data_IF_676774295823
#
_entry.id   IF_676774295823
#
_cell.length_a   1.000
_cell.length_b   1.000
_cell.length_c   1.000
_cell.angle_alpha   90.00
_cell.angle_beta   90.00
_cell.angle_gamma   90.00
#
_symmetry.space_group_name_H-M   'P 1'
#
loop_
_entity.id
_entity.type
_entity.pdbx_description
1 polymer ?
#
# COMPACT_ATOMS: atom_id res chain seq x y z
N UNK A 1 20.86 -73.61 38.00
CA UNK A 1 19.40 -72.64 38.59
C UNK A 1 19.29 -72.04 36.74
N UNK A 2 18.30 -72.49 35.71
CA UNK A 2 18.16 -71.92 34.68
C UNK A 2 18.02 -70.82 34.05
N UNK A 3 17.81 -70.32 33.00
CA UNK A 3 17.28 -69.49 31.96
C UNK A 3 16.30 -68.36 31.64
N UNK A 4 16.28 -67.81 31.62
CA UNK A 4 14.80 -67.24 30.14
C UNK A 4 15.10 -66.06 29.90
N UNK A 5 15.01 -65.75 28.52
CA UNK A 5 15.05 -65.11 26.97
C UNK A 5 13.80 -65.30 26.97
N UNK A 6 13.30 -63.73 26.86
CA UNK A 6 11.97 -63.51 26.83
C UNK A 6 12.11 -62.99 25.02
N UNK A 7 11.71 -63.16 23.64
CA UNK A 7 11.57 -62.82 22.58
C UNK A 7 10.82 -61.33 22.93
N UNK A 8 11.34 -59.95 22.14
CA UNK A 8 10.57 -59.39 22.14
C UNK A 8 10.03 -59.23 20.38
N UNK A 9 8.17 -59.19 20.58
CA UNK A 9 8.04 -59.05 19.45
C UNK A 9 7.79 -57.53 18.54
N UNK A 10 8.22 -58.04 17.42
CA UNK A 10 8.03 -56.57 16.37
C UNK A 10 7.01 -56.69 16.14
N UNK A 11 6.14 -54.48 16.07
CA UNK A 11 5.01 -54.60 16.37
C UNK A 11 5.12 -54.12 14.23
N UNK A 12 5.08 -54.90 13.24
CA UNK A 12 4.52 -54.51 12.22
C UNK A 12 3.29 -55.30 11.49
N UNK A 13 2.95 -55.75 12.19
CA UNK A 13 0.98 -56.58 11.75
C UNK A 13 -0.13 -55.52 11.96
N UNK A 14 0.21 -54.45 12.69
CA UNK A 14 -0.72 -53.88 13.08
C UNK A 14 -1.10 -52.24 11.78
N UNK A 15 0.25 -51.78 11.20
CA UNK A 15 0.27 -50.81 10.30
C UNK A 15 -0.20 -51.26 9.24
N UNK A 16 -0.05 -52.77 8.33
CA UNK A 16 -0.67 -53.33 7.69
C UNK A 16 -2.25 -53.09 7.40
N UNK A 17 -2.31 -53.46 8.66
CA UNK A 17 -4.35 -54.23 8.84
C UNK A 17 -4.97 -52.62 8.57
N UNK A 18 -4.04 -51.51 9.54
CA UNK A 18 -4.55 -50.35 9.62
C UNK A 18 -4.67 -49.64 8.16
N UNK A 19 -3.68 -49.63 6.92
CA UNK A 19 -3.59 -49.45 5.62
C UNK A 19 -4.48 -50.22 4.77
N UNK A 20 -4.56 -51.35 5.18
CA UNK A 20 -5.50 -51.94 4.22
C UNK A 20 -7.13 -51.77 4.55
N UNK A 21 -7.57 -51.48 5.65
CA UNK A 21 -8.96 -51.11 6.32
C UNK A 21 -9.16 -49.63 5.51
N UNK A 22 -8.19 -48.70 5.57
CA UNK A 22 -7.85 -47.39 4.98
C UNK A 22 -8.65 -47.38 3.30
N UNK A 23 -7.87 -48.05 2.82
CA UNK A 23 -7.62 -48.84 1.14
C UNK A 23 -9.61 -49.04 1.13
N UNK A 24 -9.96 -50.29 1.76
CA UNK A 24 -11.27 -50.47 1.66
C UNK A 24 -12.26 -49.67 2.20
N UNK A 25 -12.24 -48.58 2.62
CA UNK A 25 -13.32 -48.04 3.26
C UNK A 25 -13.15 -46.83 2.34
N UNK A 26 -11.71 -46.43 1.20
CA UNK A 26 -11.89 -45.68 0.15
C UNK A 26 -12.87 -45.99 -0.61
N UNK A 27 -12.26 -47.22 -1.13
CA UNK A 27 -13.05 -48.24 -2.01
C UNK A 27 -14.82 -47.98 -2.08
N UNK A 28 -15.13 -48.14 -0.83
CA UNK A 28 -16.57 -48.62 -0.37
C UNK A 28 -17.22 -47.06 -0.58
N UNK A 29 -16.67 -45.91 -0.12
CA UNK A 29 -16.72 -44.37 -0.21
C UNK A 29 -16.98 -44.12 -1.68
N UNK A 30 -16.11 -44.96 -2.51
CA UNK A 30 -16.52 -44.32 -4.16
C UNK A 30 -17.60 -45.35 -4.53
N UNK A 31 -17.45 -46.55 -4.28
CA UNK A 31 -19.15 -47.26 -4.49
C UNK A 31 -20.23 -46.79 -3.92
N UNK A 32 -20.33 -46.65 -2.36
CA UNK A 32 -21.41 -46.17 -1.90
C UNK A 32 -21.99 -44.25 -2.70
N UNK A 33 -20.74 -43.76 -3.09
CA UNK A 33 -20.92 -42.37 -3.33
C UNK A 33 -21.08 -42.28 -5.10
N UNK A 34 -21.04 -43.23 -5.90
CA UNK A 34 -21.16 -42.93 -6.81
C UNK A 34 -21.44 -42.08 -7.81
N UNK A 35 -23.20 -42.33 -7.52
CA UNK A 35 -23.65 -41.15 -8.05
C UNK A 35 -23.75 -39.95 -7.59
N UNK A 36 -23.21 -39.61 -6.58
CA UNK A 36 -23.11 -38.47 -6.39
C UNK A 36 -21.73 -37.56 -6.68
N UNK A 37 -20.68 -38.52 -7.08
CA UNK A 37 -19.75 -38.02 -7.78
C UNK A 37 -19.70 -37.79 -9.38
N UNK A 38 -20.69 -38.95 -9.93
CA UNK A 38 -21.21 -38.87 -11.27
C UNK A 38 -22.52 -37.38 -11.30
N UNK A 39 -22.73 -36.71 -10.59
CA UNK A 39 -23.83 -35.72 -10.42
C UNK A 39 -23.11 -34.72 -10.61
N UNK A 40 -21.69 -34.45 -9.52
CA UNK A 40 -21.01 -33.22 -9.10
C UNK A 40 -20.24 -33.34 -10.51
N UNK A 41 -19.70 -34.12 -11.13
CA UNK A 41 -19.02 -34.26 -12.26
C UNK A 41 -19.56 -33.62 -13.57
N UNK A 42 -20.91 -33.85 -13.09
CA UNK A 42 -22.29 -33.95 -14.62
C UNK A 42 -22.61 -31.88 -14.21
N UNK A 43 -22.42 -32.11 -12.94
CA UNK A 43 -22.77 -30.21 -12.94
C UNK A 43 -22.06 -29.08 -13.16
N UNK A 44 -20.71 -30.26 -12.81
CA UNK A 44 -19.48 -29.11 -13.33
C UNK A 44 -19.13 -28.76 -14.69
N UNK A 45 -19.31 -29.62 -15.23
CA UNK A 45 -19.49 -29.62 -16.88
C UNK A 45 -20.78 -29.38 -17.59
N UNK A 46 -21.87 -29.40 -17.09
CA UNK A 46 -22.71 -28.51 -17.71
C UNK A 46 -22.68 -27.13 -17.75
N UNK A 47 -21.95 -26.49 -15.99
CA UNK A 47 -22.12 -25.31 -15.76
C UNK A 47 -20.53 -24.87 -16.75
N UNK A 48 -19.46 -25.84 -17.08
CA UNK A 48 -18.01 -25.70 -17.85
C UNK A 48 -18.72 -25.65 -19.26
N UNK A 49 -20.02 -26.10 -19.53
CA UNK A 49 -20.40 -25.94 -21.12
C UNK A 49 -21.72 -24.79 -21.06
N UNK A 50 -22.65 -24.82 -20.71
CA UNK A 50 -23.39 -23.15 -20.28
C UNK A 50 -22.59 -22.13 -20.59
N UNK A 51 -21.53 -21.91 -19.41
CA UNK A 51 -20.35 -20.60 -19.66
C UNK A 51 -19.52 -20.32 -21.43
N UNK A 52 -19.62 -21.59 -22.10
CA UNK A 52 -18.97 -21.80 -23.03
C UNK A 52 -19.90 -21.54 -24.21
N UNK A 53 -21.06 -22.06 -24.21
CA UNK A 53 -22.32 -22.24 -24.79
C UNK A 53 -22.93 -20.34 -25.08
N UNK A 54 -22.61 -19.44 -23.85
CA UNK A 54 -22.90 -18.18 -24.25
C UNK A 54 -22.59 -17.29 -24.74
N UNK A 55 -20.78 -17.47 -25.39
CA UNK A 55 -20.12 -16.45 -26.02
C UNK A 55 -19.95 -16.67 -27.31
N UNK A 56 -21.05 -17.51 -27.90
CA UNK A 56 -21.06 -17.80 -29.64
C UNK A 56 -22.80 -18.07 -29.90
N UNK A 57 -22.97 -16.71 -30.39
CA UNK A 57 -23.80 -16.43 -31.22
C UNK A 57 -24.95 -15.20 -31.49
N UNK A 58 -24.26 -14.22 -31.85
CA UNK A 58 -24.55 -13.20 -32.63
C UNK A 58 -23.55 -12.16 -33.32
N UNK A 59 -23.50 -12.97 -34.49
CA UNK A 59 -22.73 -11.62 -35.58
C UNK A 59 -23.71 -11.70 -36.37
N UNK A 60 -24.18 -11.32 -36.83
CA UNK A 60 -25.29 -10.51 -37.52
C UNK A 60 -24.69 -8.95 -37.66
N UNK A 61 -24.52 -8.81 -39.37
CA UNK A 61 -23.82 -7.11 -40.08
C UNK A 61 -24.83 -6.43 -39.59
N UNK A 62 -24.37 -4.98 -38.92
CA UNK A 62 -24.98 -3.56 -39.01
C UNK A 62 -25.64 -3.46 -37.60
N UNK A 63 -25.49 -2.28 -36.59
CA UNK A 63 -25.46 -1.28 -36.56
C UNK A 63 -24.53 -0.59 -35.24
N UNK A 64 -23.51 0.08 -35.96
CA UNK A 64 -22.66 0.57 -35.05
C UNK A 64 -23.56 1.08 -33.34
N UNK A 65 -23.62 0.33 -32.62
CA UNK A 65 -24.04 1.14 -30.93
C UNK A 65 -22.74 1.16 -30.67
N UNK A 66 -22.28 2.22 -30.30
CA UNK A 66 -21.53 3.17 -29.21
C UNK A 66 -22.44 2.88 -28.08
N UNK A 67 -21.45 1.84 -27.29
CA UNK A 67 -21.81 1.26 -26.05
C UNK A 67 -21.18 2.69 -25.27
N UNK A 68 -22.71 3.82 -24.73
CA UNK A 68 -21.79 4.47 -23.79
C UNK A 68 -21.33 3.95 -22.80
N UNK A 69 -19.87 3.66 -22.46
CA UNK A 69 -19.15 3.58 -20.75
C UNK A 69 -19.49 4.77 -20.24
N UNK A 70 -20.13 5.13 -19.27
CA UNK A 70 -20.53 6.10 -18.66
C UNK A 70 -19.13 6.59 -18.56
N UNK A 71 -18.88 8.04 -18.39
CA UNK A 71 -17.80 8.27 -18.40
C UNK A 71 -17.38 8.47 -16.51
N UNK A 72 -16.88 7.16 -16.01
CA UNK A 72 -16.56 7.00 -14.10
C UNK A 72 -15.20 8.54 -14.05
N UNK A 73 -14.89 9.11 -15.07
CA UNK A 73 -13.97 10.20 -14.40
C UNK A 73 -14.55 11.20 -13.86
N UNK A 74 -14.19 11.85 -12.43
CA UNK A 74 -14.52 12.98 -11.80
C UNK A 74 -14.01 14.15 -12.50
N UNK A 75 -14.70 14.93 -12.13
CA UNK A 75 -14.80 16.43 -12.77
C UNK A 75 -15.02 17.14 -12.02
N UNK A 76 -14.26 18.41 -11.86
CA UNK A 76 -14.62 19.57 -11.05
C UNK A 76 -15.18 20.62 -12.11
N UNK A 77 -16.82 21.01 -11.63
CA UNK A 77 -17.98 21.86 -12.13
C UNK A 77 -17.81 23.34 -11.49
N UNK A 78 -18.54 24.01 -11.99
CA UNK A 78 -18.56 25.71 -10.95
C UNK A 78 -20.06 24.86 -10.26
N UNK A 79 -20.21 24.30 -9.95
CA UNK A 79 -21.56 23.32 -8.74
C UNK A 79 -20.62 22.38 -8.07
N UNK A 80 -19.38 22.19 -8.17
CA UNK A 80 -19.00 20.96 -7.20
C UNK A 80 -18.72 21.70 -6.04
N UNK A 81 -18.51 21.20 -4.56
CA UNK A 81 -18.55 21.68 -3.36
C UNK A 81 -16.78 22.01 -2.67
N UNK A 82 -16.41 22.86 -2.70
CA UNK A 82 -14.96 22.72 -2.06
C UNK A 82 -15.07 21.98 -0.84
N UNK A 83 -13.66 21.17 -0.54
CA UNK A 83 -13.50 20.56 0.74
C UNK A 83 -13.03 21.25 1.97
N UNK A 84 -13.63 22.05 2.97
CA UNK A 84 -13.03 23.03 3.98
C UNK A 84 -11.98 22.16 4.26
N UNK A 85 -10.68 22.77 4.95
CA UNK A 85 -9.79 22.97 5.88
C UNK A 85 -9.73 22.55 7.42
N UNK A 86 -10.05 21.05 7.55
CA UNK A 86 -9.91 20.92 8.65
C UNK A 86 -9.04 21.26 9.57
N UNK A 87 -7.56 21.30 9.29
CA UNK A 87 -6.56 21.31 10.11
C UNK A 87 -5.02 21.73 8.70
N UNK A 88 -4.30 22.48 9.71
CA UNK A 88 -2.90 23.28 9.08
C UNK A 88 -2.09 22.58 10.11
N UNK A 89 -0.54 21.86 9.96
CA UNK A 89 0.39 21.92 10.72
C UNK A 89 1.51 21.48 10.24
N UNK A 90 2.84 21.68 10.75
CA UNK A 90 4.22 21.63 9.98
C UNK A 90 4.53 20.31 10.76
N UNK A 91 5.18 19.57 9.59
CA UNK A 91 5.63 18.05 10.05
C UNK A 91 6.58 18.84 11.37
N UNK A 92 6.87 17.57 12.59
CA UNK A 92 7.55 17.41 13.07
C UNK A 92 8.92 17.11 12.87
N UNK A 93 10.21 17.21 13.01
CA UNK A 93 11.82 16.47 12.54
C UNK A 93 12.15 15.94 13.73
N UNK A 94 12.26 14.83 13.40
CA UNK A 94 13.06 13.77 14.70
C UNK A 94 13.95 12.26 13.50
N UNK A 95 14.75 12.03 14.43
CA UNK A 95 15.14 10.53 14.07
C UNK A 95 14.80 9.40 14.26
N UNK A 96 14.67 9.01 13.17
CA UNK A 96 14.58 7.20 13.30
C UNK A 96 15.62 6.83 12.21
N UNK A 97 15.46 5.09 12.40
CA UNK A 97 16.31 4.31 12.12
C UNK A 97 17.57 3.99 12.54
N UNK A 98 18.75 4.43 12.02
CA UNK A 98 20.06 4.44 12.05
C UNK A 98 20.83 5.70 11.50
N UNK A 99 20.27 6.65 12.14
CA UNK A 99 20.84 8.05 11.83
C UNK A 99 20.05 8.54 10.98
N UNK A 100 18.84 8.47 10.22
CA UNK A 100 18.12 9.06 9.84
C UNK A 100 17.44 9.98 10.04
N UNK A 101 16.93 11.23 9.39
CA UNK A 101 15.63 12.39 9.77
C UNK A 101 14.98 12.11 8.75
N UNK A 102 13.43 12.41 9.55
CA UNK A 102 12.39 12.63 8.86
C UNK A 102 11.62 13.86 9.72
N UNK A 103 10.61 14.09 8.37
CA UNK A 103 9.81 14.99 9.38
C UNK A 103 8.23 14.57 9.23
N UNK A 104 7.69 13.65 10.35
CA UNK A 104 6.55 12.79 10.30
C UNK A 104 5.37 14.03 10.29
N UNK A 105 4.63 14.17 9.79
CA UNK A 105 3.13 14.79 10.07
C UNK A 105 1.97 14.02 10.39
N UNK A 106 1.85 12.81 10.11
CA UNK A 106 0.58 11.59 10.24
C UNK A 106 1.37 10.61 11.62
N UNK A 107 1.16 10.64 12.32
CA UNK A 107 1.70 9.64 13.16
C UNK A 107 2.34 11.04 14.51
N UNK A 108 1.84 11.85 14.48
CA UNK A 108 2.24 12.73 15.55
C UNK A 108 0.97 13.04 16.49
N UNK A 109 1.32 13.65 18.26
CA UNK A 109 0.26 13.93 18.60
C UNK A 109 -1.11 15.23 17.82
N UNK A 110 -0.28 15.61 16.63
CA UNK A 110 -1.53 16.46 16.36
C UNK A 110 -2.43 15.61 15.53
N UNK A 111 -1.35 14.76 15.04
CA UNK A 111 -2.87 13.51 14.26
C UNK A 111 -2.39 12.62 14.12
N UNK A 112 -2.85 11.71 15.08
CA UNK A 112 -2.39 10.33 15.24
C UNK A 112 -2.34 9.23 14.41
N UNK A 113 -3.67 9.56 13.65
CA UNK A 113 -3.61 8.95 12.13
C UNK A 113 -4.39 9.50 11.77
N UNK A 114 -5.08 9.03 10.08
CA UNK A 114 -6.26 9.55 9.72
C UNK A 114 -6.62 8.41 8.39
N UNK A 115 -7.77 7.73 8.86
CA UNK A 115 -8.07 6.25 8.46
C UNK A 115 -8.19 6.67 6.38
N UNK A 116 -7.92 5.86 5.74
CA UNK A 116 -6.48 4.31 6.51
C UNK A 116 -5.42 5.03 6.48
N UNK A 117 -4.52 6.08 6.52
CA UNK A 117 -3.43 6.90 6.72
C UNK A 117 -2.98 6.46 8.29
N UNK A 118 -1.71 5.56 8.11
CA UNK A 118 -1.10 6.01 9.73
C UNK A 118 0.14 6.71 9.75
N UNK A 119 0.95 6.95 8.97
CA UNK A 119 1.57 7.63 9.13
C UNK A 119 2.39 8.42 7.67
N UNK A 120 2.84 9.64 7.80
CA UNK A 120 3.55 10.27 6.91
C UNK A 120 4.82 10.86 6.93
N UNK A 121 5.94 10.19 6.52
CA UNK A 121 7.55 10.69 6.93
C UNK A 121 7.71 11.14 5.38
N UNK A 122 8.00 12.63 5.44
CA UNK A 122 9.19 13.19 4.56
C UNK A 122 10.41 12.85 4.95
N UNK A 123 11.52 11.91 4.31
CA UNK A 123 12.43 10.91 5.11
C UNK A 123 13.90 11.91 4.09
N UNK A 124 14.57 12.05 4.79
CA UNK A 124 16.09 12.91 3.97
C UNK A 124 17.37 11.74 4.59
N UNK A 125 17.64 11.18 4.51
CA UNK A 125 18.83 9.77 4.98
C UNK A 125 20.10 10.02 3.54
N UNK A 126 21.06 10.64 4.67
CA UNK A 126 21.89 11.03 4.61
C UNK A 126 23.05 9.90 4.26
N UNK A 127 24.05 9.96 3.59
CA UNK A 127 24.92 9.03 3.54
C UNK A 127 25.36 8.44 4.88
N UNK A 128 25.92 7.25 5.50
CA UNK A 128 25.98 6.19 6.35
C UNK A 128 24.99 6.43 7.53
N UNK A 129 23.38 6.82 6.54
CA UNK A 129 22.22 6.61 7.89
C UNK A 129 21.53 5.63 6.94
N UNK A 130 19.91 5.01 7.69
CA UNK A 130 19.05 4.38 6.72
C UNK A 130 18.62 3.56 7.81
N UNK A 131 17.50 2.92 7.65
CA UNK A 131 16.35 1.52 7.91
C UNK A 131 17.18 0.25 7.68
N UNK A 132 17.60 -0.03 8.16
CA UNK A 132 18.64 -1.66 8.95
C UNK A 132 17.21 -2.37 9.31
N UNK A 133 17.58 -3.81 9.23
CA UNK A 133 16.66 -4.73 9.13
C UNK A 133 15.49 -4.24 10.21
N UNK A 134 13.94 -4.28 9.93
CA UNK A 134 13.22 -4.12 10.80
C UNK A 134 11.74 -4.69 10.15
N UNK A 135 10.81 -4.78 11.09
CA UNK A 135 9.83 -5.85 10.82
C UNK A 135 8.53 -4.78 10.59
N UNK A 136 7.77 -5.47 9.69
CA UNK A 136 6.17 -4.76 9.82
C UNK A 136 5.40 -5.71 9.35
N UNK A 137 4.03 -5.59 10.24
CA UNK A 137 2.84 -6.49 10.39
C UNK A 137 1.20 -6.02 10.04
N UNK A 138 0.39 -5.73 9.40
CA UNK A 138 -1.03 -5.30 9.15
C UNK A 138 -1.17 -4.17 8.58
N UNK A 139 -0.26 -3.57 7.76
CA UNK A 139 -0.52 -2.68 6.53
C UNK A 139 0.70 -2.38 5.47
N UNK A 140 0.14 -1.58 4.78
CA UNK A 140 0.73 -1.59 3.27
C UNK A 140 2.41 -0.32 3.90
N UNK A 141 3.17 -0.34 3.15
CA UNK A 141 4.12 0.85 3.24
C UNK A 141 4.21 1.39 1.71
N UNK A 142 3.93 2.38 1.47
CA UNK A 142 4.51 2.93 0.31
C UNK A 142 5.46 3.82 0.35
N UNK A 143 6.36 3.44 -0.57
CA UNK A 143 7.83 4.04 -0.52
C UNK A 143 7.75 6.09 -1.86
N UNK A 144 7.95 6.44 -1.81
CA UNK A 144 7.89 7.19 -3.07
C UNK A 144 9.11 8.17 -3.17
N UNK A 145 9.93 7.88 -3.94
CA UNK A 145 11.42 8.69 -3.94
C UNK A 145 11.32 9.82 -5.09
N UNK A 146 11.60 11.34 -4.37
CA UNK A 146 11.50 12.19 -4.56
C UNK A 146 13.27 12.38 -5.05
N UNK A 147 14.34 12.19 -5.01
CA UNK A 147 16.31 12.54 -4.85
C UNK A 147 16.57 10.97 -4.68
N UNK A 148 17.68 10.83 -5.44
CA UNK A 148 18.57 9.79 -5.37
C UNK A 148 17.93 8.58 -5.38
N UNK A 149 18.38 7.48 -4.79
CA UNK A 149 17.97 5.84 -4.59
C UNK A 149 18.09 5.88 -3.27
N UNK A 150 17.30 4.32 -3.02
CA UNK A 150 16.88 3.41 -2.08
C UNK A 150 17.20 2.21 -2.33
N UNK A 151 18.10 1.34 -1.69
CA UNK A 151 18.29 -0.06 -1.83
C UNK A 151 17.10 -0.65 -1.09
N UNK A 152 16.48 -1.47 -1.36
CA UNK A 152 15.59 -2.49 -0.36
C UNK A 152 16.50 -3.82 -0.68
N UNK A 153 16.09 -4.76 0.72
CA UNK A 153 15.96 -5.80 1.15
C UNK A 153 15.28 -6.55 1.57
N UNK A 154 14.17 -8.14 1.39
CA UNK A 154 13.69 -8.62 2.44
C UNK A 154 14.13 -9.94 2.36
N UNK A 155 13.47 -10.62 3.82
CA UNK A 155 13.82 -12.01 4.27
C UNK A 155 13.15 -13.08 3.21
N UNK A 156 12.30 -12.95 2.34
CA UNK A 156 11.82 -13.44 1.20
C UNK A 156 12.77 -13.56 0.25
N UNK A 157 13.66 -12.59 -0.11
CA UNK A 157 14.89 -12.91 -1.21
C UNK A 157 14.33 -11.85 -2.09
N UNK A 158 13.22 -11.02 -2.22
CA UNK A 158 12.68 -10.07 -2.99
C UNK A 158 14.25 -8.51 -2.78
N UNK A 159 14.73 -7.89 -3.75
CA UNK A 159 15.36 -7.10 -3.22
C UNK A 159 15.55 -5.79 -5.39
N UNK A 160 15.75 -4.71 -4.66
CA UNK A 160 15.74 -3.81 -5.37
C UNK A 160 16.09 -2.81 -4.98
N UNK A 161 16.17 -1.60 -6.32
CA UNK A 161 16.44 -0.55 -6.19
C UNK A 161 14.93 0.45 -6.34
N UNK A 162 14.30 1.38 -5.93
CA UNK A 162 13.55 2.52 -5.89
C UNK A 162 14.59 3.60 -6.43
N UNK A 163 14.23 4.00 -7.32
CA UNK A 163 15.15 5.12 -8.13
C UNK A 163 14.36 6.35 -7.90
N UNK A 164 14.61 7.86 -8.15
CA UNK A 164 14.18 9.18 -8.38
C UNK A 164 12.74 8.68 -9.06
N UNK A 165 11.38 9.09 -8.48
CA UNK A 165 10.50 9.03 -9.14
C UNK A 165 9.89 7.82 -8.99
N UNK A 166 10.39 6.43 -8.55
CA UNK A 166 9.76 5.31 -8.64
C UNK A 166 8.98 5.39 -7.34
N UNK A 167 7.91 3.91 -7.17
CA UNK A 167 6.95 4.26 -5.83
C UNK A 167 7.53 2.63 -5.83
N UNK A 168 7.70 2.17 -4.37
CA UNK A 168 7.11 0.76 -4.30
C UNK A 168 5.83 0.81 -3.13
N UNK A 169 5.46 -0.52 -3.16
CA UNK A 169 3.73 -0.44 -2.47
C UNK A 169 3.80 -1.84 -1.73
N UNK A 170 4.79 -1.61 -0.68
CA UNK A 170 4.95 -2.95 -0.18
C UNK A 170 3.46 -3.47 0.64
N UNK A 171 3.22 -4.60 0.39
CA UNK A 171 1.90 -4.61 1.56
C UNK A 171 2.76 -5.89 2.95
N UNK A 172 3.04 -5.58 3.62
CA UNK A 172 3.31 -6.20 5.00
C UNK A 172 2.61 -7.40 5.12
N UNK A 173 1.33 -7.73 5.30
CA UNK A 173 0.48 -8.72 5.62
C UNK A 173 0.53 -9.38 6.84
N UNK A 174 0.76 -10.94 6.70
CA UNK A 174 1.00 -11.13 8.09
C UNK A 174 2.23 -10.96 8.28
N UNK A 175 3.52 -10.37 7.58
CA UNK A 175 4.92 -10.26 8.18
C UNK A 175 5.91 -10.21 7.41
N UNK A 176 6.44 -9.24 7.22
CA UNK A 176 8.07 -8.90 6.39
C UNK A 176 8.85 -8.43 7.33
N UNK A 177 10.12 -9.08 7.13
CA UNK A 177 11.38 -8.10 7.68
C UNK A 177 12.30 -7.52 6.56
N UNK A 178 12.38 -6.54 6.84
CA UNK A 178 12.96 -6.13 5.46
C UNK A 178 13.99 -4.66 5.84
N UNK A 179 15.01 -4.54 4.93
CA UNK A 179 15.97 -3.14 4.96
C UNK A 179 15.92 -1.88 4.17
N UNK A 180 15.96 -1.03 4.23
CA UNK A 180 15.54 0.55 3.32
C UNK A 180 16.74 1.00 3.94
N UNK A 181 17.84 1.30 2.42
CA UNK A 181 19.19 1.60 2.73
C UNK A 181 19.70 2.78 1.74
N UNK A 182 19.85 3.77 2.03
CA UNK A 182 19.96 5.03 0.81
C UNK A 182 21.38 4.38 0.19
N UNK A 183 21.37 4.27 -1.25
CA UNK A 183 22.21 4.77 -2.44
C UNK A 183 23.62 5.68 -2.14
N UNK A 184 24.95 5.86 -2.51
CA UNK A 184 25.46 6.77 -2.28
C UNK A 184 24.96 8.18 -3.53
N UNK A 185 25.32 8.97 -3.23
CA UNK A 185 24.78 9.64 -4.41
C UNK A 185 26.29 10.44 -4.98
N UNK A 186 26.56 10.97 -6.28
CA UNK A 186 27.82 11.10 -6.43
C UNK A 186 28.39 12.47 -5.96
N UNK A 187 27.11 13.12 -5.89
CA UNK A 187 27.72 14.76 -4.85
C UNK A 187 27.61 14.25 -3.25
N UNK A 188 27.83 13.60 -2.63
CA UNK A 188 27.21 13.50 -1.59
C UNK A 188 26.14 13.84 -0.67
N UNK A 189 25.22 14.32 -1.83
CA UNK A 189 23.74 14.43 -1.36
C UNK A 189 22.68 13.52 -0.11
N UNK A 190 22.04 13.32 0.17
CA UNK A 190 21.16 12.90 0.63
C UNK A 190 20.18 12.49 0.17
N UNK A 191 19.25 11.61 0.29
CA UNK A 191 17.85 10.42 -0.49
C UNK A 191 17.09 11.34 0.02
N UNK A 192 15.98 11.45 -0.67
CA UNK A 192 14.36 12.63 0.00
C UNK A 192 13.80 11.48 -0.87
N UNK A 193 12.72 11.09 0.16
CA UNK A 193 11.21 10.74 -0.13
C UNK A 193 10.41 10.78 0.67
N UNK A 194 9.10 10.16 0.83
CA UNK A 194 7.83 9.94 1.23
C UNK A 194 7.56 8.69 1.77
N UNK A 195 7.40 8.26 3.31
CA UNK A 195 7.22 7.06 3.44
C UNK A 195 5.69 7.12 3.70
N UNK A 196 4.27 6.62 3.17
CA UNK A 196 3.18 6.70 3.72
C UNK A 196 3.17 5.25 3.99
N UNK A 197 2.42 5.21 5.38
CA UNK A 197 2.11 3.65 5.87
C UNK A 197 0.32 3.89 5.58
N UNK A 198 -0.21 2.78 5.15
CA UNK A 198 -1.65 3.19 4.59
C UNK A 198 -1.99 1.78 5.69
N UNK A 199 -3.20 1.56 6.57
CA UNK A 199 -4.04 0.20 6.99
C UNK A 199 -4.63 -0.52 5.92
N UNK A 200 -4.02 -1.68 6.10
CA UNK A 200 -4.95 -2.76 5.79
C UNK A 200 -6.52 -3.09 6.11
N UNK A 201 -7.31 -3.77 5.25
CA UNK A 201 -8.62 -3.90 5.64
C UNK A 201 -8.47 -5.33 6.88
N UNK A 202 -9.51 -5.17 7.53
CA UNK A 202 -8.92 -6.39 8.89
C UNK A 202 -8.36 -7.65 8.37
N UNK A 203 -9.21 -7.80 7.20
CA UNK A 203 -9.59 -9.09 6.32
C UNK A 203 -8.56 -9.52 5.44
N UNK A 204 -7.84 -8.60 5.49
CA UNK A 204 -6.05 -8.57 4.42
C UNK A 204 -5.59 -8.60 5.16
N UNK A 205 -5.22 -8.23 6.93
CA UNK A 205 -4.07 -7.56 7.74
C UNK A 205 -3.13 -9.56 7.71
N UNK A 206 -3.40 -10.34 7.27
CA UNK A 206 -3.26 -11.82 7.61
C UNK A 206 -2.83 -12.17 5.80
N UNK A 207 -2.95 -11.53 5.07
CA UNK A 207 -2.19 -11.85 3.48
C UNK A 207 -1.30 -11.81 3.63
N UNK A 208 -0.48 -12.83 2.77
CA UNK A 208 0.80 -13.14 2.37
C UNK A 208 1.11 -11.75 2.05
N UNK A 209 2.50 -11.17 2.16
CA UNK A 209 3.27 -9.83 1.71
C UNK A 209 3.82 -9.89 0.39
N UNK A 210 3.94 -8.71 -0.11
CA UNK A 210 3.34 -8.28 -1.88
C UNK A 210 4.02 -6.94 -2.10
N UNK A 211 5.22 -7.05 -2.63
CA UNK A 211 5.27 -5.49 -3.87
C UNK A 211 4.92 -5.43 -5.17
N UNK A 212 4.39 -4.37 -4.94
CA UNK A 212 4.43 -3.68 -6.42
C UNK A 212 4.77 -2.39 -6.63
N UNK A 213 5.86 -2.61 -7.36
CA UNK A 213 7.06 -1.38 -8.38
C UNK A 213 6.40 -0.56 -8.99
N UNK A 214 6.28 0.53 -9.19
CA UNK A 214 5.78 1.76 -9.64
C UNK A 214 7.17 2.31 -10.59
N UNK A 215 7.43 2.18 -11.58
CA UNK A 215 8.55 3.03 -12.34
C UNK A 215 8.22 4.33 -12.91
N UNK A 216 8.74 5.48 -12.32
CA UNK A 216 8.52 6.72 -12.80
C UNK A 216 8.27 6.71 -14.32
N UNK A 217 8.77 5.98 -15.61
CA UNK A 217 8.21 6.16 -16.96
C UNK A 217 7.33 5.86 -16.67
N UNK A 218 6.31 5.09 -15.76
CA UNK A 218 5.05 4.28 -16.19
C UNK A 218 3.81 5.29 -15.14
N UNK A 219 4.04 6.61 -14.85
CA UNK A 219 3.11 7.53 -14.19
C UNK A 219 2.55 8.28 -15.29
N UNK A 220 1.30 7.81 -15.73
CA UNK A 220 0.84 8.99 -16.15
C UNK A 220 0.63 10.11 -15.88
N UNK A 221 1.23 11.52 -16.94
CA UNK A 221 0.75 13.14 -16.52
C UNK A 221 -0.14 13.85 -17.02
N UNK A 222 -0.77 14.69 -16.93
CA UNK A 222 -1.52 15.83 -17.35
C UNK A 222 -0.99 17.27 -16.95
N UNK A 223 -0.86 18.02 -17.94
CA UNK A 223 -0.66 19.02 -17.78
C UNK A 223 -2.16 20.38 -17.40
N UNK A 224 -2.59 21.08 -16.58
CA UNK A 224 -3.98 22.09 -16.72
C UNK A 224 -3.50 23.17 -16.54
N UNK A 225 -4.61 23.78 -16.31
CA UNK A 225 -4.49 25.64 -16.44
C UNK A 225 -3.05 26.24 -17.12
N UNK A 226 -3.80 25.78 -18.31
CA UNK A 226 -2.79 26.22 -19.68
C UNK A 226 -1.35 26.18 -19.52
N UNK A 227 -0.58 24.57 -18.62
CA UNK A 227 0.58 24.33 -18.15
C UNK A 227 1.45 24.80 -17.19
N UNK A 228 0.36 25.93 -16.52
CA UNK A 228 1.06 25.94 -15.24
C UNK A 228 1.06 24.68 -14.12
N UNK A 229 0.25 24.16 -14.52
CA UNK A 229 0.12 23.00 -12.84
C UNK A 229 0.32 22.07 -13.85
N UNK A 230 1.16 21.03 -13.46
CA UNK A 230 1.57 19.95 -13.74
C UNK A 230 1.38 18.48 -12.79
N UNK A 231 0.56 17.68 -13.15
CA UNK A 231 -0.19 16.61 -12.00
C UNK A 231 0.80 15.14 -12.64
N UNK A 232 1.53 14.54 -11.68
CA UNK A 232 1.52 13.07 -11.66
C UNK A 232 0.56 12.45 -11.08
N UNK A 233 -0.18 10.90 -12.24
CA UNK A 233 -1.30 10.65 -11.86
C UNK A 233 -0.67 9.52 -10.76
N UNK A 234 0.10 9.62 -9.27
CA UNK A 234 0.37 7.94 -9.02
C UNK A 234 -0.71 7.01 -8.80
N UNK A 235 -1.71 7.58 -8.32
CA UNK A 235 -2.77 6.26 -8.32
C UNK A 235 -4.04 6.88 -8.12
N UNK A 236 -5.03 6.45 -8.78
CA UNK A 236 -6.44 7.35 -9.26
C UNK A 236 -6.46 7.98 -9.98
N UNK A 237 -7.17 9.85 -10.26
CA UNK A 237 -6.95 10.11 -11.40
C UNK A 237 -7.06 11.64 -11.26
N UNK A 238 -6.59 12.03 -12.50
CA UNK A 238 -6.82 13.46 -12.37
C UNK A 238 -7.25 14.21 -13.60
N UNK A 239 -8.37 15.21 -14.16
CA UNK A 239 -8.52 15.44 -15.42
C UNK A 239 -8.34 14.71 -16.55
N UNK A 240 -9.18 13.70 -16.47
CA UNK A 240 -9.27 12.11 -17.50
C UNK A 240 -8.17 11.44 -17.54
N UNK A 241 -7.42 11.82 -16.75
CA UNK A 241 -6.11 10.80 -16.73
C UNK A 241 -6.48 9.83 -15.36
N UNK A 242 -6.17 8.43 -16.05
CA UNK A 242 -6.14 7.12 -14.59
C UNK A 242 -4.85 7.00 -14.50
N UNK A 243 -4.43 6.89 -13.21
CA UNK A 243 -3.56 6.58 -13.15
C UNK A 243 -3.21 4.39 -13.47
N UNK A 244 -2.29 3.60 -13.55
CA UNK A 244 -1.95 2.58 -13.30
C UNK A 244 -3.11 2.03 -12.57
N UNK A 245 -3.26 0.85 -12.34
CA UNK A 245 -4.59 -0.23 -11.58
C UNK A 245 -3.61 -0.86 -10.98
N UNK A 246 -4.30 -1.33 -9.63
CA UNK A 246 -4.05 -2.23 -8.75
C UNK A 246 -2.47 -2.19 -7.78
N UNK A 247 -3.02 -0.95 -8.01
CA UNK A 247 -1.17 -0.90 -6.67
C UNK A 247 -1.13 -1.29 -5.57
N UNK A 248 -2.35 -1.12 -4.45
CA UNK A 248 -2.56 -0.78 -3.45
C UNK A 248 -3.71 -2.31 -2.83
N UNK A 249 -3.80 -2.70 -1.65
CA UNK A 249 -5.49 -3.14 -1.67
C UNK A 249 -6.19 -2.13 -1.17
N UNK A 250 -5.93 -1.25 0.00
CA UNK A 250 -6.57 -0.14 0.24
C UNK A 250 -6.47 0.53 -0.74
N UNK A 251 -7.90 1.01 -0.79
CA UNK A 251 -7.94 2.11 -2.10
C UNK A 251 -7.19 3.54 -1.51
N UNK A 252 -6.46 4.04 -2.15
CA UNK A 252 -6.02 5.39 -2.24
C UNK A 252 -5.46 5.91 -3.63
N UNK A 253 -5.54 7.13 -3.35
CA UNK A 253 -5.02 8.29 -4.62
C UNK A 253 -4.00 8.47 -3.93
N UNK A 254 -2.82 9.05 -4.89
CA UNK A 254 -1.97 10.05 -4.77
C UNK A 254 -1.64 10.78 -5.66
N UNK A 255 -1.40 11.82 -5.69
CA UNK A 255 -1.18 13.05 -6.94
C UNK A 255 -0.26 13.82 -6.70
N UNK A 256 1.20 14.01 -6.82
CA UNK A 256 2.29 15.14 -6.97
C UNK A 256 2.50 15.74 -8.50
N UNK A 257 1.56 17.04 -7.13
CA UNK A 257 1.23 18.11 -8.19
C UNK A 257 2.42 19.54 -7.71
N UNK A 258 2.74 20.05 -9.07
CA UNK A 258 3.53 21.05 -9.23
C UNK A 258 3.01 22.05 -9.72
N UNK A 259 2.66 23.28 -9.03
CA UNK A 259 2.36 24.89 -9.48
C UNK A 259 2.96 25.86 -9.35
N UNK A 260 3.33 26.42 -10.75
CA UNK A 260 4.25 27.67 -11.19
C UNK A 260 3.36 28.84 -10.47
N UNK A 261 4.02 29.95 -10.27
CA UNK A 261 3.17 31.56 -9.96
C UNK A 261 2.19 31.63 -10.84
N UNK A 262 0.87 31.85 -9.98
CA UNK A 262 -0.29 32.25 -10.75
C UNK A 262 -0.93 31.03 -11.17
N UNK A 263 -0.96 29.95 -11.31
CA UNK A 263 -1.62 28.34 -11.32
C UNK A 263 -2.31 28.23 -10.12
N UNK A 264 -3.49 27.63 -10.89
CA UNK A 264 -4.80 27.18 -9.92
C UNK A 264 -5.29 25.74 -10.77
N UNK A 265 -5.32 24.89 -9.61
CA UNK A 265 -6.34 23.46 -9.51
C UNK A 265 -7.51 23.24 -8.63
N UNK A 266 -8.81 22.72 -9.51
CA UNK A 266 -9.71 22.42 -8.37
C UNK A 266 -9.57 20.85 -8.67
N UNK A 267 -9.15 19.94 -7.53
CA UNK A 267 -8.80 18.45 -7.99
C UNK A 267 -9.72 17.87 -7.23
N UNK A 268 -10.65 16.84 -8.16
CA UNK A 268 -11.57 16.22 -7.77
C UNK A 268 -11.02 15.48 -6.46
N UNK A 269 -11.55 15.03 -5.82
CA UNK A 269 -11.53 13.34 -4.59
C UNK A 269 -12.87 13.27 -4.61
N UNK A 270 -12.24 11.47 -4.33
CA UNK A 270 -13.92 10.86 -4.10
C UNK A 270 -14.78 11.11 -2.90
N UNK A 271 -16.05 11.28 -2.84
CA UNK A 271 -16.57 11.49 -1.76
C UNK A 271 -16.61 10.48 -0.58
N UNK A 272 -16.39 11.25 0.47
CA UNK A 272 -16.84 10.68 1.96
C UNK A 272 -14.88 9.73 1.89
N UNK A 273 -13.99 9.87 1.48
CA UNK A 273 -12.74 9.51 1.26
C UNK A 273 -11.92 11.15 2.13
N UNK A 274 -11.24 10.24 2.91
CA UNK A 274 -10.23 11.34 3.97
C UNK A 274 -9.15 11.88 2.83
N UNK A 275 -8.89 12.78 2.96
CA UNK A 275 -7.86 13.55 2.25
C UNK A 275 -6.96 14.50 2.83
N UNK A 276 -5.85 14.45 2.69
CA UNK A 276 -4.94 15.83 2.97
C UNK A 276 -4.05 15.87 2.04
N UNK A 277 -3.22 17.41 1.97
CA UNK A 277 -2.20 17.57 1.00
C UNK A 277 -1.19 17.79 2.30
N UNK A 278 0.07 17.53 1.58
CA UNK A 278 1.41 18.27 2.41
C UNK A 278 2.57 18.71 1.32
N UNK A 279 2.88 19.77 1.58
CA UNK A 279 3.74 20.70 1.20
C UNK A 279 5.32 20.41 1.07
N UNK A 280 5.68 19.80 -0.37
CA UNK A 280 6.93 19.08 -0.27
C UNK A 280 8.14 20.73 -0.24
N UNK A 281 7.94 21.58 -1.55
CA UNK A 281 8.35 22.78 -1.66
C UNK A 281 7.96 24.00 -1.86
N UNK A 282 8.14 24.66 -1.79
CA UNK A 282 7.44 26.01 -2.00
C UNK A 282 6.18 26.74 -0.94
N UNK A 283 5.07 27.47 -1.71
CA UNK A 283 4.11 28.32 -0.51
C UNK A 283 3.42 28.13 -1.27
N UNK A 284 1.78 27.20 -1.01
CA UNK A 284 0.40 27.36 -1.90
C UNK A 284 -0.84 27.81 -0.96
N UNK A 285 -1.94 28.31 -1.52
CA UNK A 285 -2.88 28.85 -1.35
C UNK A 285 -4.20 27.72 -1.09
N UNK A 286 -4.42 27.04 -0.25
CA UNK A 286 -5.57 25.90 -0.20
C UNK A 286 -6.70 26.78 -0.11
N UNK A 287 -8.12 26.39 -0.24
CA UNK A 287 -9.42 26.56 -0.17
C UNK A 287 -9.69 27.62 -1.19
N UNK A 288 -11.08 28.31 -0.92
CA UNK A 288 -11.62 29.47 -1.87
C UNK A 288 -12.35 30.60 -0.99
N UNK A 289 -11.96 31.66 -1.59
CA UNK A 289 -12.85 32.80 -0.97
C UNK A 289 -12.17 33.42 0.67
N UNK A 290 -12.73 33.53 1.22
CA UNK A 290 -12.74 33.86 2.96
C UNK A 290 -11.89 32.76 3.86
N UNK A 291 -12.00 31.67 2.96
CA UNK A 291 -11.66 30.09 3.78
C UNK A 291 -10.13 29.92 3.15
N UNK A 292 -9.63 30.63 2.26
CA UNK A 292 -8.13 30.75 1.75
C UNK A 292 -7.54 30.79 3.22
N UNK A 293 -6.34 29.43 2.91
CA UNK A 293 -4.98 29.48 4.17
C UNK A 293 -3.92 29.63 2.98
N UNK A 294 -2.64 30.12 3.19
CA UNK A 294 -1.47 30.33 2.86
C UNK A 294 -0.68 29.22 3.55
N UNK A 295 -0.41 28.34 2.68
CA UNK A 295 0.37 27.26 3.50
C UNK A 295 2.00 27.16 2.92
N UNK A 296 2.86 26.78 3.82
CA UNK A 296 4.06 26.70 3.71
C UNK A 296 4.68 25.62 3.63
N UNK A 297 5.94 25.88 3.25
CA UNK A 297 6.50 23.93 3.01
C UNK A 297 6.50 23.05 4.14
N UNK A 298 6.57 22.05 3.80
CA UNK A 298 6.28 20.54 5.03
C UNK A 298 5.58 21.03 6.07
N UNK A 299 4.25 21.26 5.87
CA UNK A 299 2.98 21.71 6.21
C UNK A 299 2.10 20.86 5.82
N UNK A 300 1.46 19.72 7.04
CA UNK A 300 0.06 19.08 6.20
C UNK A 300 -1.39 19.75 6.27
N UNK A 301 -1.92 19.62 5.53
CA UNK A 301 -3.32 20.09 5.20
C UNK A 301 -4.49 19.78 5.37
N UNK A 302 -4.88 18.74 6.32
CA UNK A 302 -6.22 17.94 6.30
C UNK A 302 -7.58 18.66 5.90
N UNK A 303 -8.22 17.87 4.80
CA UNK A 303 -9.63 18.21 4.96
C UNK A 303 -10.98 18.00 5.33
N UNK A 304 -11.84 18.26 5.89
CA UNK A 304 -12.97 17.37 6.13
C UNK A 304 -13.43 16.88 4.62
N UNK A 305 -14.16 15.57 5.20
CA UNK A 305 -14.83 14.89 4.33
C UNK A 305 -15.91 15.14 3.64
N UNK A 306 -16.67 16.27 4.19
CA UNK A 306 -17.69 17.39 3.37
C UNK A 306 -16.71 17.63 2.34
N UNK A 307 -17.73 17.79 0.89
CA UNK A 307 -17.26 18.15 -0.11
C UNK A 307 -16.29 17.63 -0.97
N UNK A 308 -16.18 17.83 -2.47
CA UNK A 308 -15.97 16.67 -3.46
C UNK A 308 -14.63 17.26 -4.29
N UNK A 309 -14.08 18.27 -4.13
CA UNK A 309 -13.06 19.37 -4.48
C UNK A 309 -11.99 19.73 -3.37
N UNK A 310 -11.03 19.91 -4.02
CA UNK A 310 -9.50 20.33 -3.32
C UNK A 310 -9.12 21.61 -4.23
N UNK A 311 -9.23 22.86 -3.70
CA UNK A 311 -8.47 24.03 -4.85
C UNK A 311 -7.53 24.29 -3.96
N UNK A 312 -6.37 24.63 -5.17
CA UNK A 312 -5.15 24.76 -4.65
C UNK A 312 -4.58 26.08 -5.80
N UNK A 313 -3.81 26.79 -5.21
CA UNK A 313 -3.56 27.90 -6.13
C UNK A 313 -2.09 28.53 -5.64
N UNK A 314 -0.91 29.14 -6.68
CA UNK A 314 0.23 30.01 -6.22
C UNK A 314 -0.24 30.97 -6.65
N UNK A 315 0.15 32.18 -5.79
CA UNK A 315 0.28 33.86 -5.79
C UNK A 315 1.03 33.98 -7.18
N UNK A 316 0.51 35.18 -7.90
CA UNK A 316 1.06 35.08 -9.21
C UNK A 316 2.14 35.87 -9.36
N UNK A 317 2.41 36.51 -7.81
CA UNK A 317 3.94 37.08 -7.50
C UNK A 317 4.91 36.36 -6.63
N UNK A 318 4.27 35.07 -6.93
CA UNK A 318 5.25 34.02 -6.19
C UNK A 318 6.82 34.08 -6.91
N UNK A 319 7.65 33.59 -6.00
CA UNK A 319 9.08 33.77 -6.36
C UNK A 319 9.68 32.15 -7.12
N UNK A 320 8.92 30.97 -6.85
CA UNK A 320 9.13 29.94 -6.96
C UNK A 320 7.68 29.18 -7.10
N UNK A 321 8.08 28.21 -8.04
CA UNK A 321 6.79 27.11 -7.66
C UNK A 321 6.51 26.31 -6.40
N UNK A 322 4.89 25.93 -6.28
CA UNK A 322 4.47 25.15 -5.44
C UNK A 322 4.81 23.81 -5.97
N UNK A 323 5.62 22.82 -5.32
CA UNK A 323 5.12 21.18 -4.95
C UNK A 323 4.48 20.37 -4.03
N UNK A 324 3.45 19.40 -4.16
CA UNK A 324 2.19 18.83 -3.26
C UNK A 324 2.19 17.88 -3.56
N UNK A 325 2.03 16.91 -2.55
CA UNK A 325 1.33 15.64 -2.63
C UNK A 325 0.04 15.98 -2.37
N UNK A 326 -1.12 15.43 -2.91
CA UNK A 326 -2.62 15.61 -3.05
C UNK A 326 -2.62 13.90 -2.32
N UNK A 327 -3.48 13.40 -1.33
CA UNK A 327 -3.57 12.31 -1.03
C UNK A 327 -4.70 11.95 -0.33
N UNK A 328 -5.43 11.00 -0.45
CA UNK A 328 -6.86 10.10 -0.73
C UNK A 328 -7.02 9.17 -0.57
N UNK A 329 -8.03 8.62 0.21
CA UNK A 329 -8.08 7.57 0.81
C UNK A 329 -9.34 6.76 1.42
N UNK A 330 -10.15 5.33 1.09
CA UNK A 330 -11.11 5.01 1.88
C UNK A 330 -11.15 4.91 3.25
N UNK A 331 -11.53 5.47 4.16
CA UNK A 331 -11.28 5.67 5.32
C UNK A 331 -12.17 3.73 6.13
N UNK A 332 -11.15 3.04 6.94
CA UNK A 332 -11.87 1.99 7.09
C UNK A 332 -12.72 1.94 8.40
N UNK A 333 -13.70 1.13 9.06
CA UNK A 333 -14.33 1.02 9.83
C UNK A 333 -13.81 -0.20 10.62
N UNK A 334 -12.44 0.41 11.23
CA UNK A 334 -12.22 -0.14 11.98
C UNK A 334 -11.03 0.47 13.38
N UNK A 335 -11.09 -0.48 14.27
CA UNK A 335 -9.84 -0.37 15.24
C UNK A 335 -8.68 -0.28 14.98
N UNK A 336 -7.95 1.17 15.02
CA UNK A 336 -6.56 0.91 14.88
C UNK A 336 -5.68 0.63 16.01
N UNK A 337 -4.81 -0.07 16.18
CA UNK A 337 -3.92 -0.45 17.48
C UNK A 337 -2.57 -0.97 17.10
N UNK A 338 -1.98 0.15 16.89
CA UNK A 338 -0.54 0.63 16.57
C UNK A 338 0.46 0.28 17.61
N UNK A 339 1.37 -0.58 17.64
CA UNK A 339 2.46 -0.63 18.62
C UNK A 339 3.87 -1.03 17.54
N UNK A 340 4.71 0.17 17.60
CA UNK A 340 5.87 0.48 16.28
C UNK A 340 5.17 -0.46 15.17
N UNK A 341 6.06 -0.95 15.22
CA UNK A 341 5.71 -1.21 13.67
C UNK A 341 4.53 -2.24 13.29
N UNK A 342 4.21 -2.60 14.32
CA UNK A 342 2.64 -3.87 14.20
C UNK A 342 1.63 -3.04 14.33
N UNK A 343 0.53 -2.68 13.50
CA UNK A 343 -0.71 -2.28 13.42
C UNK A 343 -1.79 -3.16 13.26
N UNK A 344 -2.33 -3.57 13.79
CA UNK A 344 -3.86 -4.65 13.68
C UNK A 344 -5.27 -4.06 14.89
N UNK A 345 -6.22 -4.73 14.70
CA UNK A 345 -7.41 -4.32 15.12
C UNK A 345 -7.90 -5.03 16.46
N UNK A 346 -6.72 -4.95 17.24
CA UNK A 346 -7.06 -5.32 18.78
C UNK A 346 -5.95 -5.20 19.50
N UNK A 347 -5.54 -5.07 21.18
CA UNK A 347 -4.31 -5.36 21.53
C UNK A 347 -3.93 -6.79 21.56
N UNK A 348 -4.74 -7.77 21.18
CA UNK A 348 -4.41 -9.00 21.49
C UNK A 348 -3.65 -9.70 20.19
N UNK A 349 -4.13 -9.52 19.30
CA UNK A 349 -3.55 -9.07 17.89
C UNK A 349 -2.24 -8.63 18.09
N UNK A 350 -2.09 -7.26 18.23
CA UNK A 350 -0.86 -7.02 18.45
C UNK A 350 0.14 -7.64 19.32
N UNK A 351 -0.23 -8.36 20.36
CA UNK A 351 0.83 -9.01 21.78
C UNK A 351 1.26 -10.30 20.68
N UNK A 352 0.10 -11.14 19.63
CA UNK A 352 0.66 -12.03 19.08
C UNK A 352 1.46 -11.80 18.38
N UNK A 353 1.40 -10.30 17.26
CA UNK A 353 2.59 -10.10 16.34
C UNK A 353 4.07 -10.42 16.90
N UNK A 354 3.98 -8.95 17.81
CA UNK A 354 5.03 -9.72 18.95
C UNK A 354 5.41 -11.09 19.46
N UNK A 355 4.57 -11.80 19.86
CA UNK A 355 5.08 -13.09 19.92
C UNK A 355 5.64 -14.06 18.63
N UNK A 356 4.55 -13.58 17.73
CA UNK A 356 5.17 -14.19 16.46
C UNK A 356 6.63 -14.01 15.87
N UNK A 357 7.14 -12.43 15.99
CA UNK A 357 8.11 -11.62 15.53
C UNK A 357 9.09 -12.60 16.76
N UNK A 358 9.54 -12.45 17.89
CA UNK A 358 10.10 -13.17 18.81
C UNK A 358 10.40 -14.45 18.65
N UNK A 359 9.16 -15.50 18.18
CA UNK A 359 9.63 -16.71 18.05
C UNK A 359 9.44 -17.31 16.50
N UNK A 360 9.58 -16.71 16.06
CA UNK A 360 9.94 -16.79 14.21
C UNK A 360 8.84 -17.36 13.76
N UNK A 361 7.38 -17.16 14.02
CA UNK A 361 6.09 -17.88 13.89
C UNK A 361 5.46 -17.16 13.28
N UNK A 362 4.65 -17.94 12.38
CA UNK A 362 3.02 -17.08 11.84
C UNK A 362 3.34 -16.01 11.01
N UNK A 363 4.31 -16.26 10.14
CA UNK A 363 4.18 -15.41 9.20
C UNK A 363 6.35 -14.67 9.52
N UNK A 364 6.59 -14.64 10.27
CA UNK A 364 8.24 -14.39 10.50
C UNK A 364 9.10 -15.81 10.69
N UNK A 365 8.91 -16.88 10.26
CA UNK A 365 9.61 -18.04 10.04
C UNK A 365 10.59 -17.80 9.65
N UNK A 366 11.08 -17.10 8.73
CA UNK A 366 12.38 -16.41 7.90
C UNK A 366 12.92 -15.72 8.67
N UNK A 367 12.25 -14.93 9.54
CA UNK A 367 13.51 -13.63 10.34
C UNK A 367 14.21 -14.40 11.04
N UNK A 368 14.42 -15.90 11.80
CA UNK A 368 15.16 -16.41 12.24
C UNK A 368 16.63 -16.97 11.83
N UNK A 369 17.81 -15.65 12.12
CA UNK A 369 19.12 -15.84 11.68
C UNK A 369 19.22 -14.67 10.27
N UNK A 370 18.08 -14.07 9.94
CA UNK A 370 18.12 -13.52 8.91
C UNK A 370 18.92 -12.17 9.14
N UNK A 371 19.54 -11.84 8.34
CA UNK A 371 20.61 -10.08 7.98
C UNK A 371 20.27 -9.96 6.40
N UNK A 372 20.17 -8.72 6.62
CA UNK A 372 20.27 -8.10 5.02
C UNK A 372 21.85 -7.71 4.86
N UNK A 373 22.10 -7.96 3.81
CA UNK A 373 23.23 -7.70 3.31
C UNK A 373 23.40 -6.00 3.01
N UNK A 374 22.15 -5.29 2.67
CA UNK A 374 22.83 -3.91 2.95
C UNK A 374 22.47 -3.01 4.25
N UNK A 375 21.72 -3.96 5.27
CA UNK A 375 22.14 -3.42 6.46
C UNK A 375 23.17 -3.62 7.46
N UNK A 376 24.18 -4.42 6.66
CA UNK A 376 25.24 -4.63 7.90
C UNK A 376 26.22 -3.57 8.20
N UNK A 377 26.72 -2.74 7.05
CA UNK A 377 27.27 -1.55 6.88
C UNK A 377 26.68 -0.87 8.59
N UNK A 378 26.27 -0.88 8.42
CA UNK A 378 25.27 0.16 10.21
C UNK A 378 25.46 -0.79 11.35
N UNK A 379 25.97 -2.32 11.22
CA UNK A 379 26.23 -2.91 12.61
C UNK A 379 28.08 -3.36 12.77
N UNK A 380 28.31 -2.79 11.89
CA UNK A 380 30.05 -2.82 11.66
C UNK A 380 30.41 -1.42 12.21
#
# INVERSE_FOLDING_TARGET
LPTNSTPRRHPSSMKSLSLLLSIIVGIASIVLFRQQIFDLAAATTNSFFNSTSEIQDSVAPGTEQQQNQADDHLYATDMSVPRAIRKVFLAVEQAEGAGARVRRSIGTPQLKNLSPFLMLDHFRISPGSGFPDHPHRGQETITYLLHGGVDHEDFAGNKGTIEAGDLQFMTAGRGIMHAEMPKQNPDGSANVGLQLWVDLPKHLKSCEPRYRDLRAKEIPTVDVDGGKVHVKVISGQSHGVDSVRDLAYTPVWILDIQIKPGGKIAQPVPKGWNAFAYTLEGQAIFGTGSQQRVVDEFHNVVFEDEGEIVNVEVDAGADKDARLVLIAGTPLDQEVVQYGPFVLSSKAEVYQALMDYQTHSNGFERAEGWQSEIGKSMVE
#
